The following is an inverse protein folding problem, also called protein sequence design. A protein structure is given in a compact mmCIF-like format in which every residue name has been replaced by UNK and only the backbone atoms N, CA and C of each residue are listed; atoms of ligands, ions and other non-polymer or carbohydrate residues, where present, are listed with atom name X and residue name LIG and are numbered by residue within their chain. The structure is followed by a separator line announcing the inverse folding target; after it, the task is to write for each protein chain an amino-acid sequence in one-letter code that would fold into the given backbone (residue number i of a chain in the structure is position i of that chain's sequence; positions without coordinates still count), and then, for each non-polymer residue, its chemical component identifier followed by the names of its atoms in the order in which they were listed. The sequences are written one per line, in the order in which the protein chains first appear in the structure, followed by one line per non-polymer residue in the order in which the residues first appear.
data_IF_268827254354
#
_entry.id   IF_268827254354
#
_cell.length_a   1.000
_cell.length_b   1.000
_cell.length_c   1.000
_cell.angle_alpha   90.00
_cell.angle_beta   90.00
_cell.angle_gamma   90.00
#
_symmetry.space_group_name_H-M   'P 1'
#
loop_
_entity.id
_entity.type
_entity.pdbx_description
1 polymer ?
#
# COMPACT_ATOMS: atom_id res chain seq x y z
N UNK A 1 0.79 17.83 10.33
CA UNK A 1 0.81 18.31 9.07
C UNK A 1 1.07 17.63 8.36
N UNK A 2 0.19 17.02 6.80
CA UNK A 2 -0.61 16.42 6.07
C UNK A 2 0.09 14.67 6.06
N UNK A 3 1.56 14.61 6.47
CA UNK A 3 2.20 13.75 6.88
C UNK A 3 1.52 12.62 7.62
N UNK A 4 1.89 12.96 8.69
CA UNK A 4 0.80 13.41 10.10
C UNK A 4 -0.80 12.49 9.79
N UNK A 5 -1.35 13.60 9.00
CA UNK A 5 -2.70 12.90 8.71
C UNK A 5 -2.91 11.95 8.23
N UNK A 6 -1.86 11.85 7.03
CA UNK A 6 -1.36 10.54 6.14
C UNK A 6 -1.57 9.16 6.91
N UNK A 7 -0.37 9.58 7.88
CA UNK A 7 -0.04 8.12 9.08
C UNK A 7 -1.58 7.41 9.44
N UNK A 8 -1.57 8.68 10.24
CA UNK A 8 -2.48 8.24 11.32
C UNK A 8 -4.28 7.62 10.34
N UNK A 9 -4.67 8.10 9.10
CA UNK A 9 -5.51 8.32 8.76
C UNK A 9 -5.32 6.52 7.66
N UNK A 10 -4.07 6.31 7.46
CA UNK A 10 -3.62 4.91 6.83
C UNK A 10 -3.65 3.87 8.10
N UNK A 11 -3.33 4.13 9.34
CA UNK A 11 -3.41 3.03 10.66
C UNK A 11 -4.48 2.91 10.69
N UNK A 12 -5.39 4.29 10.81
CA UNK A 12 -7.13 3.87 11.29
C UNK A 12 -7.85 2.68 10.45
N UNK A 13 -7.40 3.09 8.63
CA UNK A 13 -8.38 1.91 8.33
C UNK A 13 -8.00 0.64 8.14
N UNK A 14 -6.45 0.69 8.23
CA UNK A 14 -5.93 -0.63 8.33
C UNK A 14 -6.82 -1.30 9.00
N UNK A 15 -6.39 -0.72 10.70
CA UNK A 15 -7.45 -1.24 12.02
C UNK A 15 -9.14 -1.65 12.08
N UNK A 16 -9.56 -0.32 10.65
CA UNK A 16 -11.37 -1.16 11.15
C UNK A 16 -11.54 -2.09 9.48
N UNK A 17 -10.42 -2.45 8.93
CA UNK A 17 -10.47 -3.40 7.58
C UNK A 17 -10.21 -4.77 8.30
N UNK A 18 -10.66 -5.67 7.46
CA UNK A 18 -10.84 -7.23 8.11
C UNK A 18 -9.27 -7.81 7.29
N UNK A 19 -8.95 -8.41 7.65
CA UNK A 19 -7.90 -9.17 6.63
C UNK A 19 -8.27 -9.97 5.76
N UNK A 20 -7.44 -9.93 4.51
CA UNK A 20 -7.77 -10.33 3.42
C UNK A 20 -8.78 -9.28 2.60
N UNK A 21 -9.30 -8.79 3.03
CA UNK A 21 -10.66 -7.22 2.56
C UNK A 21 -9.47 -6.17 1.87
N UNK A 22 -10.10 -5.86 0.71
CA UNK A 22 -9.51 -4.51 -0.73
C UNK A 22 -10.83 -3.43 -0.04
N UNK A 23 -10.50 -2.42 0.75
CA UNK A 23 -11.45 -1.23 0.43
C UNK A 23 -10.68 -0.28 0.22
N UNK A 24 -11.94 0.98 0.25
CA UNK A 24 -11.15 2.50 -0.33
C UNK A 24 -11.80 2.89 0.60
N UNK A 25 -11.23 4.14 1.26
CA UNK A 25 -12.27 5.36 2.02
C UNK A 25 -11.88 7.24 1.44
N UNK A 26 -12.93 6.94 0.85
CA UNK A 26 -12.30 8.82 0.17
C UNK A 26 -12.51 9.53 1.74
N UNK A 27 -11.17 10.62 1.83
CA UNK A 27 -10.96 11.33 2.75
C UNK A 27 -10.47 12.48 2.22
N UNK A 28 -12.21 14.02 2.23
CA UNK A 28 -12.03 15.15 1.54
C UNK A 28 -11.31 14.80 0.03
N UNK A 29 -10.60 15.38 -0.32
CA UNK A 29 -10.38 15.20 -2.04
C UNK A 29 -9.18 14.21 -2.03
N UNK A 30 -8.97 13.39 -1.35
CA UNK A 30 -8.37 11.73 -1.16
C UNK A 30 -8.79 10.92 -1.61
N UNK A 31 -8.50 9.94 -2.19
CA UNK A 31 -8.68 8.42 -1.74
C UNK A 31 -7.76 7.55 -1.43
N UNK A 32 -7.66 6.58 -0.01
CA UNK A 32 -7.51 5.98 0.63
C UNK A 32 -7.76 4.48 0.35
N UNK A 33 -6.90 3.92 -0.68
CA UNK A 33 -6.97 2.94 -1.07
C UNK A 33 -6.10 1.57 -0.56
N UNK A 34 -6.88 0.72 0.79
CA UNK A 34 -6.12 0.05 1.09
C UNK A 34 -6.39 -1.86 1.09
N UNK A 35 -5.36 -2.61 1.06
CA UNK A 35 -5.29 -4.00 1.37
C UNK A 35 -4.77 -4.36 2.34
N UNK A 36 -5.81 -5.22 2.63
CA UNK A 36 -4.99 -5.67 4.19
C UNK A 36 -4.78 -7.53 3.66
N UNK A 37 -3.88 -8.07 3.46
CA UNK A 37 -3.58 -9.83 3.34
C UNK A 37 -3.52 -10.64 4.43
N UNK A 38 -4.28 -11.61 4.31
CA UNK A 38 -4.71 -12.66 5.01
C UNK A 38 -3.59 -13.38 5.87
N UNK A 39 -2.40 -12.27 5.79
CA UNK A 39 -0.76 -13.45 6.73
C UNK A 39 -0.42 -11.84 7.39
N UNK A 40 -1.95 -10.59 7.91
CA UNK A 40 -1.20 -9.65 8.19
C UNK A 40 -0.45 -8.77 7.79
N UNK A 41 -0.22 -8.96 6.97
CA UNK A 41 0.79 -7.63 6.41
C UNK A 41 -0.44 -6.66 5.61
N UNK A 42 -0.73 -5.51 5.59
CA UNK A 42 -1.50 -4.45 5.01
C UNK A 42 -0.62 -3.30 4.62
N UNK A 43 -0.98 -2.71 3.14
CA UNK A 43 -0.65 -1.60 2.93
C UNK A 43 -1.89 -0.82 2.11
N UNK A 44 -1.35 0.91 2.37
CA UNK A 44 -2.10 1.83 1.94
C UNK A 44 -1.57 2.73 1.21
N UNK A 45 -2.32 3.14 0.00
CA UNK A 45 -2.11 4.08 -1.20
C UNK A 45 -3.42 4.77 -1.24
N UNK A 46 -2.62 6.42 -0.71
CA UNK A 46 -2.85 7.42 -0.70
C UNK A 46 -2.89 8.38 -1.99
N UNK A 47 -4.17 8.49 -2.44
CA UNK A 47 -4.31 9.18 -4.48
C UNK A 47 -5.29 10.13 -4.57
N UNK A 48 -4.89 10.97 -5.20
CA UNK A 48 -6.22 12.21 -5.61
C UNK A 48 -7.38 11.18 -6.21
N UNK A 49 -8.49 11.49 -6.29
CA UNK A 49 -9.79 11.25 -6.64
C UNK A 49 -9.60 11.11 -8.62
N UNK A 50 -8.53 11.79 -8.90
CA UNK A 50 -8.46 11.21 -10.57
C UNK A 50 -7.74 10.22 -10.80
N UNK A 51 -6.88 9.66 -9.77
CA UNK A 51 -6.10 8.91 -9.77
C UNK A 51 -6.59 7.47 -10.46
N UNK A 52 -6.08 6.28 -11.06
CA UNK A 52 -7.24 5.65 -11.31
C UNK A 52 -7.18 4.18 -10.25
N UNK A 53 -8.04 3.87 -9.29
CA UNK A 53 -8.49 3.02 -8.43
C UNK A 53 -7.98 1.72 -9.00
N UNK A 54 -7.77 1.58 -10.23
CA UNK A 54 -7.12 -0.01 -10.59
C UNK A 54 -5.33 0.32 -10.51
N UNK A 55 -5.08 0.81 -10.92
CA UNK A 55 -3.46 1.76 -10.85
C UNK A 55 -3.19 1.49 -9.11
N UNK A 56 -3.92 2.06 -7.98
CA UNK A 56 -3.59 1.73 -6.83
C UNK A 56 -3.91 0.47 -6.52
N UNK A 57 -4.53 -0.19 -6.76
CA UNK A 57 -4.62 -1.70 -6.46
C UNK A 57 -3.97 -2.45 -7.06
N UNK A 58 -3.43 -2.28 -8.30
CA UNK A 58 -2.22 -2.98 -9.04
C UNK A 58 -1.06 -2.99 -8.36
N UNK A 59 -0.66 -1.68 -7.32
CA UNK A 59 0.80 -1.40 -6.94
C UNK A 59 0.41 -2.04 -5.61
N UNK A 60 -0.14 -2.69 -5.05
CA UNK A 60 -0.72 -2.94 -3.52
C UNK A 60 -0.62 -4.63 -3.55
N UNK A 61 -1.81 -4.98 -4.18
CA UNK A 61 -1.98 -6.27 -4.76
C UNK A 61 -2.17 -6.85 -6.51
N UNK A 62 -1.89 -8.17 -6.71
CA UNK A 62 -2.14 -8.70 -8.04
C UNK A 62 -3.89 -8.77 -8.03
N UNK A 63 -4.47 -7.59 -8.40
CA UNK A 63 -5.94 -7.36 -8.03
C UNK A 63 -6.49 -7.83 -9.60
N UNK A 64 -5.89 -7.99 -10.57
CA UNK A 64 -6.14 -8.32 -11.88
C UNK A 64 -5.36 -9.58 -12.96
N UNK A 65 -5.92 -10.64 -13.21
CA UNK A 65 -5.53 -11.39 -14.15
C UNK A 65 -4.22 -11.22 -14.85
N UNK A 66 -3.62 -10.46 -15.07
CA UNK A 66 -2.74 -10.13 -16.05
C UNK A 66 -1.30 -10.67 -15.99
N UNK A 67 -0.92 -11.19 -16.64
CA UNK A 67 0.35 -11.96 -16.17
C UNK A 67 1.74 -11.07 -16.02
N UNK A 68 2.02 -9.92 -15.46
CA UNK A 68 3.01 -9.27 -15.24
C UNK A 68 3.59 -10.04 -14.32
N UNK A 69 5.45 -10.12 -14.32
CA UNK A 69 6.18 -10.59 -13.86
C UNK A 69 6.66 -9.76 -12.82
N UNK A 70 5.89 -8.32 -12.56
CA UNK A 70 6.52 -7.38 -11.55
C UNK A 70 6.00 -7.72 -10.06
N UNK A 71 6.84 -8.53 -9.34
CA UNK A 71 6.78 -8.05 -7.94
C UNK A 71 6.58 -6.78 -7.45
N UNK A 72 4.98 -6.62 -6.37
CA UNK A 72 4.24 -6.29 -6.34
C UNK A 72 4.84 -5.49 -4.65
N UNK A 73 4.31 -4.01 -4.23
CA UNK A 73 4.97 -3.79 -3.09
C UNK A 73 5.25 -4.38 -1.67
N UNK A 74 3.87 -5.16 -1.55
CA UNK A 74 3.49 -6.07 -0.02
C UNK A 74 4.59 -7.04 -0.59
N UNK A 75 4.55 -8.02 -1.59
CA UNK A 75 5.07 -9.17 -1.99
C UNK A 75 7.05 -8.65 -1.88
N UNK A 76 7.40 -7.63 -2.26
CA UNK A 76 8.55 -7.24 -1.93
C UNK A 76 9.44 -7.26 -0.77
N UNK A 77 8.13 -6.62 -0.04
CA UNK A 77 8.41 -6.18 1.52
C UNK A 77 8.55 -7.62 1.98
N UNK A 78 7.57 -8.83 1.69
CA UNK A 78 7.57 -9.63 2.94
C UNK A 78 8.82 -10.26 2.03
N UNK A 79 9.45 -10.31 1.01
CA UNK A 79 11.04 -11.13 0.90
C UNK A 79 11.71 -9.90 1.51
N UNK A 80 11.81 -9.42 1.80
CA UNK A 80 13.27 -8.59 1.98
C UNK A 80 13.07 -8.89 3.71
N UNK A 81 11.72 -8.39 4.15
CA UNK A 81 11.32 -8.69 5.80
C UNK A 81 10.54 -9.77 5.82
N UNK A 82 11.41 -10.73 7.08
CA UNK A 82 10.58 -11.41 7.58
C UNK A 82 9.34 -11.51 8.46
N UNK A 83 8.42 -12.01 8.25
CA UNK A 83 7.43 -12.02 8.87
C UNK A 83 7.66 -11.72 10.64
N UNK A 84 8.54 -12.80 11.39
CA UNK A 84 9.01 -12.17 12.61
C UNK A 84 8.93 -11.20 13.08
N UNK A 85 9.67 -10.24 12.00
CA UNK A 85 10.03 -8.69 12.48
C UNK A 85 8.58 -7.93 12.27
N UNK A 86 7.67 -8.04 11.55
CA UNK A 86 6.10 -7.85 11.41
C UNK A 86 6.32 -6.82 12.94
N UNK A 87 5.80 -7.67 13.33
CA UNK A 87 4.73 -6.80 14.95
C UNK A 87 5.53 -5.92 15.70
N UNK A 88 6.77 -6.36 15.65
CA UNK A 88 7.97 -5.26 16.60
C UNK A 88 8.68 -3.74 15.44
N UNK A 89 8.47 -3.87 14.04
CA UNK A 89 8.93 -3.29 12.91
C UNK A 89 8.46 -2.35 13.26
N UNK A 90 9.61 -0.93 13.22
CA UNK A 90 9.36 0.52 12.69
C UNK A 90 9.87 0.70 11.71
N UNK A 91 9.61 2.21 11.25
CA UNK A 91 10.41 2.73 10.23
C UNK A 91 11.66 3.15 10.17
N UNK A 92 12.20 2.78 11.47
CA UNK A 92 13.62 3.00 11.80
C UNK A 92 14.12 1.62 11.68
N UNK A 93 14.10 0.27 11.92
CA UNK A 93 14.12 -0.90 11.81
C UNK A 93 14.10 -1.58 10.87
N UNK A 94 12.84 -1.25 9.99
CA UNK A 94 12.56 -2.04 8.48
C UNK A 94 13.16 -1.04 7.73
N UNK A 95 14.12 -1.06 7.13
CA UNK A 95 15.11 -0.28 6.20
C UNK A 95 14.36 -0.98 4.28
N UNK A 96 13.37 -0.43 3.99
CA UNK A 96 12.38 -1.16 2.77
C UNK A 96 12.76 0.71 1.79
N UNK A 97 13.96 0.29 0.98
CA UNK A 97 14.04 1.54 -0.21
C UNK A 97 13.87 1.22 -1.30
N UNK A 98 12.94 0.62 -1.56
CA UNK A 98 11.97 0.09 -3.38
C UNK A 98 10.77 0.97 -3.06
N UNK A 99 10.32 1.29 -2.10
CA UNK A 99 9.25 2.08 -2.10
C UNK A 99 8.86 3.59 -2.94
N UNK A 100 10.32 4.04 -2.67
CA UNK A 100 10.26 5.14 -3.15
C UNK A 100 10.27 5.27 -4.76
N UNK A 101 10.77 4.15 -5.40
CA UNK A 101 11.07 3.75 -6.90
C UNK A 101 9.57 3.32 -7.03
N UNK A 102 8.47 2.74 -6.60
CA UNK A 102 7.62 2.37 -6.75
C UNK A 102 6.34 3.93 -7.07
N UNK A 103 6.92 4.64 -6.20
CA UNK A 103 5.84 5.79 -6.03
C UNK A 103 6.45 6.82 -7.02
N UNK A 104 7.88 7.06 -7.44
CA UNK A 104 8.06 7.59 -8.19
C UNK A 104 7.76 7.07 -9.91
N UNK A 105 7.56 5.90 -10.06
CA UNK A 105 6.93 5.08 -11.06
C UNK A 105 5.78 5.12 -11.64
N UNK A 106 4.63 5.85 -10.67
CA UNK A 106 3.39 5.62 -10.74
C UNK A 106 2.56 6.94 -10.45
N UNK A 107 3.67 8.07 -10.02
CA UNK A 107 3.12 9.58 -10.24
C UNK A 107 3.50 10.14 -11.42
N UNK A 108 4.15 9.41 -12.86
CA UNK A 108 3.81 9.42 -13.78
C UNK A 108 3.41 8.68 -14.51
N UNK A 109 1.85 8.63 -15.38
CA UNK A 109 1.11 7.45 -15.23
C UNK A 109 1.47 7.04 -16.95
N UNK A 110 1.14 5.22 -16.80
CA UNK A 110 1.36 4.58 -17.92
C UNK A 110 1.31 5.15 -18.87
N UNK A 111 2.15 5.66 -20.18
CA UNK A 111 1.20 6.00 -21.38
C UNK A 111 0.54 5.50 -22.03
#
# INVERSE_FOLDING_TARGET
SVQEFMTFTSQLIVERSELGSRASVKEQEYLCHVYVRSDGLAGVVVADNEYPQRVCFTLLDKASSDRSPALQVLDEFSREVSRVDWPSGSPTTINFTALEGYLSKYQVGPP
#
